data_IF_073433640938
#
_entry.id   IF_073433640938
#
_cell.length_a   1.000
_cell.length_b   1.000
_cell.length_c   1.000
_cell.angle_alpha   90.00
_cell.angle_beta   90.00
_cell.angle_gamma   90.00
#
_symmetry.space_group_name_H-M   'P 1'
#
loop_
_entity.id
_entity.type
_entity.pdbx_description
1 polymer ?
#
# COMPACT_ATOMS: atom_id res chain seq x y z
N UNK A 1 -2.42 -18.21 9.80
CA UNK A 1 -1.42 -17.55 9.09
C UNK A 1 -1.80 -16.27 8.67
N UNK A 2 -0.83 -15.12 7.97
CA UNK A 2 -0.68 -13.73 8.54
C UNK A 2 -1.06 -13.92 6.51
N UNK A 3 -2.53 -13.79 6.65
CA UNK A 3 -3.17 -13.62 5.09
C UNK A 3 -2.24 -12.09 4.86
N UNK A 4 -2.13 -11.71 3.31
CA UNK A 4 -1.00 -10.73 2.78
C UNK A 4 -2.33 -10.06 3.09
N UNK A 5 -2.88 -8.81 3.01
CA UNK A 5 -3.23 -7.73 1.98
C UNK A 5 -2.58 -7.32 0.95
N UNK A 6 -4.17 -7.27 -0.19
CA UNK A 6 -3.83 -6.44 -1.39
C UNK A 6 -4.13 -5.05 -1.48
N UNK A 7 -3.43 -4.16 -1.96
CA UNK A 7 -3.62 -3.03 -1.90
C UNK A 7 -3.21 -2.47 -3.46
N UNK A 8 -4.34 -1.80 -3.93
CA UNK A 8 -4.30 -1.24 -5.55
C UNK A 8 -4.71 0.11 -5.88
N UNK A 9 -4.07 0.47 -7.23
CA UNK A 9 -3.79 1.81 -7.19
C UNK A 9 -2.61 2.28 -7.72
N UNK A 10 -2.53 3.35 -9.03
CA UNK A 10 -0.92 4.28 -8.49
C UNK A 10 -0.76 4.34 -7.57
N UNK A 11 -1.70 5.73 -6.98
CA UNK A 11 -1.90 6.59 -5.39
C UNK A 11 -1.83 5.54 -4.56
N UNK A 12 -2.71 4.77 -4.34
CA UNK A 12 -2.02 4.02 -3.24
C UNK A 12 -0.96 3.50 -3.00
N UNK A 13 -0.53 3.02 -4.24
CA UNK A 13 0.90 2.04 -3.96
C UNK A 13 2.02 3.47 -4.11
N UNK A 14 1.89 4.30 -4.34
CA UNK A 14 3.43 5.04 -4.05
C UNK A 14 3.17 5.70 -2.61
N UNK A 15 1.85 5.98 -2.17
CA UNK A 15 2.25 6.14 -0.63
C UNK A 15 2.36 5.38 0.19
N UNK A 16 1.87 3.85 0.28
CA UNK A 16 2.86 3.09 0.86
C UNK A 16 3.80 2.92 0.45
N UNK A 17 4.45 2.94 -0.71
CA UNK A 17 6.06 2.80 -1.08
C UNK A 17 6.83 3.94 -0.27
N UNK A 18 6.55 5.10 -0.06
CA UNK A 18 6.83 6.27 0.75
C UNK A 18 6.71 6.09 1.63
N UNK A 19 5.29 5.85 2.32
CA UNK A 19 5.37 6.05 3.87
C UNK A 19 5.23 4.78 4.80
N UNK A 20 4.98 3.52 3.71
CA UNK A 20 5.51 2.57 5.02
C UNK A 20 6.17 1.34 3.85
N UNK A 21 6.84 1.59 3.19
CA UNK A 21 8.11 1.10 2.63
C UNK A 21 7.78 -0.56 3.13
N UNK A 22 8.04 -0.44 4.54
CA UNK A 22 8.38 -2.22 4.98
C UNK A 22 7.30 -2.96 5.12
N UNK A 23 6.13 -2.73 5.03
CA UNK A 23 4.96 -3.05 5.09
C UNK A 23 4.98 -3.95 3.64
N UNK A 24 5.21 -3.43 2.09
CA UNK A 24 5.23 -3.84 1.04
C UNK A 24 5.75 -5.09 0.96
N UNK A 25 5.71 -6.37 0.58
CA UNK A 25 6.05 -7.63 0.81
C UNK A 25 6.71 -7.93 -1.48
N UNK A 26 5.72 -7.33 -1.68
CA UNK A 26 5.70 -7.44 -3.32
C UNK A 26 5.21 -6.68 -4.06
N UNK A 27 5.42 -6.20 -5.28
CA UNK A 27 5.12 -5.07 -6.01
C UNK A 27 4.37 -5.86 -7.36
N UNK A 28 3.40 -6.17 -7.57
CA UNK A 28 2.91 -6.64 -8.95
C UNK A 28 2.14 -5.64 -9.98
N UNK A 29 2.79 -5.57 -11.55
CA UNK A 29 2.92 -4.93 -12.51
C UNK A 29 1.87 -5.49 -13.19
N UNK A 30 1.12 -4.46 -14.32
CA UNK A 30 0.66 -5.23 -15.70
C UNK A 30 1.70 -5.39 -16.45
N UNK A 31 1.28 -6.49 -17.03
CA UNK A 31 2.39 -6.72 -18.16
C UNK A 31 2.16 -5.75 -19.15
N UNK A 32 3.06 -5.50 -19.80
CA UNK A 32 3.66 -4.19 -21.18
C UNK A 32 3.07 -3.27 -20.33
N UNK A 33 2.75 -2.69 -19.19
CA UNK A 33 2.98 -1.64 -17.98
C UNK A 33 4.40 -0.48 -18.29
N UNK A 34 4.48 0.33 -18.76
CA UNK A 34 5.69 0.46 -19.32
C UNK A 34 5.85 2.52 -19.23
N UNK A 35 4.50 3.43 -18.62
CA UNK A 35 4.65 4.54 -18.65
C UNK A 35 5.39 5.46 -17.33
N UNK A 36 5.89 6.59 -17.42
CA UNK A 36 6.54 7.41 -16.27
C UNK A 36 5.96 7.38 -14.98
N UNK A 37 4.76 6.67 -14.64
CA UNK A 37 4.16 6.26 -13.11
C UNK A 37 4.26 5.58 -12.87
N UNK A 38 4.35 4.24 -13.76
CA UNK A 38 4.86 2.58 -13.40
C UNK A 38 6.73 2.77 -12.87
N UNK A 39 7.32 3.62 -13.69
CA UNK A 39 8.69 3.68 -13.61
C UNK A 39 9.46 4.30 -11.86
N UNK A 40 8.19 5.34 -11.87
CA UNK A 40 7.87 5.95 -10.38
C UNK A 40 8.05 4.85 -8.90
N UNK A 41 7.20 4.05 -9.54
CA UNK A 41 7.24 2.74 -8.14
C UNK A 41 7.88 1.94 -8.79
N UNK A 42 8.99 1.87 -9.43
CA UNK A 42 10.01 0.48 -10.04
C UNK A 42 10.89 0.99 -8.83
N UNK A 43 11.35 2.27 -9.21
CA UNK A 43 12.07 3.30 -8.53
C UNK A 43 11.98 3.19 -6.93
N UNK A 44 11.31 3.67 -6.45
CA UNK A 44 10.85 3.60 -5.00
C UNK A 44 11.29 2.41 -4.42
N UNK A 45 10.52 0.95 -5.14
CA UNK A 45 10.40 -0.29 -4.88
C UNK A 45 12.15 -0.79 -4.66
N UNK A 46 12.62 -0.26 -5.57
CA UNK A 46 14.37 -0.74 -5.90
C UNK A 46 14.49 0.07 -4.89
N UNK A 47 14.68 1.08 -4.44
CA UNK A 47 15.55 1.85 -3.21
C UNK A 47 15.05 1.01 -1.73
N UNK A 48 13.97 0.28 -1.72
CA UNK A 48 13.91 -0.85 -0.66
C UNK A 48 14.03 -1.95 -0.48
N UNK A 49 14.49 -2.67 -2.11
CA UNK A 49 14.42 -3.75 -2.16
C UNK A 49 13.31 -4.69 -2.23
N UNK A 50 11.97 -4.28 -2.41
CA UNK A 50 11.04 -4.27 -2.84
C UNK A 50 10.99 -5.59 -4.06
N UNK A 51 10.86 -6.68 -4.34
CA UNK A 51 11.11 -7.78 -5.68
C UNK A 51 9.90 -6.46 -6.50
N UNK A 52 9.89 -6.62 -7.48
CA UNK A 52 8.55 -6.26 -8.55
C UNK A 52 8.53 -7.54 -9.61
N UNK A 53 7.36 -7.98 -9.57
CA UNK A 53 7.06 -8.81 -10.54
C UNK A 53 5.83 -8.49 -11.98
N UNK A 54 5.43 -9.15 -13.15
CA UNK A 54 4.82 -9.17 -13.82
C UNK A 54 3.53 -9.50 -13.45
N UNK A 55 2.25 -9.60 -14.01
CA UNK A 55 1.23 -10.84 -14.35
C UNK A 55 0.20 -10.41 -15.38
N UNK A 56 -0.42 -10.85 -15.88
CA UNK A 56 -1.97 -10.67 -16.50
C UNK A 56 -2.30 -9.64 -16.01
N UNK A 57 -3.02 -9.22 -16.95
CA UNK A 57 -4.04 -7.66 -15.95
C UNK A 57 -4.88 -8.35 -15.64
N UNK A 58 -6.12 -9.79 -16.37
CA UNK A 58 -6.94 -10.73 -15.87
C UNK A 58 -6.70 -10.59 -14.26
N UNK A 59 -5.70 -11.47 -14.07
CA UNK A 59 -4.56 -12.04 -12.84
C UNK A 59 -5.07 -10.57 -11.53
N UNK A 60 -4.38 -9.83 -11.39
CA UNK A 60 -4.73 -8.03 -11.13
C UNK A 60 -6.36 -7.68 -10.90
N UNK A 61 -7.35 -7.77 -12.02
CA UNK A 61 -8.82 -7.43 -11.96
C UNK A 61 -9.24 -8.91 -10.84
N UNK A 62 -8.51 -10.02 -10.61
CA UNK A 62 -9.17 -11.10 -9.90
C UNK A 62 -8.89 -10.63 -8.51
N UNK A 63 -7.56 -9.84 -8.37
CA UNK A 63 -7.30 -9.67 -7.15
C UNK A 63 -7.60 -8.51 -6.57
N UNK A 64 -8.04 -7.34 -7.41
CA UNK A 64 -8.82 -5.77 -6.93
C UNK A 64 -10.19 -6.15 -6.80
N UNK A 65 -11.06 -5.28 -5.74
CA UNK A 65 -12.69 -5.06 -6.18
C UNK A 65 -12.82 -3.48 -6.57
N UNK A 66 -11.98 -3.55 -7.38
CA UNK A 66 -11.76 -1.76 -7.40
C UNK A 66 -10.62 -1.38 -9.19
N UNK A 67 -10.98 -0.05 -9.07
CA UNK A 67 -9.82 0.00 -9.84
C UNK A 67 -8.16 0.15 -9.68
N UNK A 68 -7.44 -0.93 -10.08
CA UNK A 68 -6.36 -1.07 -9.80
C UNK A 68 -4.89 -0.34 -10.87
N UNK A 69 -5.30 0.02 -12.13
CA UNK A 69 -4.74 0.63 -12.87
C UNK A 69 -3.43 0.15 -13.43
N UNK A 70 -3.39 -1.44 -13.42
CA UNK A 70 -2.36 -2.17 -13.48
C UNK A 70 -1.20 -1.92 -12.36
N UNK A 71 -1.42 -1.75 -11.14
CA UNK A 71 -0.54 -1.96 -10.37
C UNK A 71 -1.12 -2.71 -8.80
N UNK A 72 -0.81 -3.38 -8.15
CA UNK A 72 -0.88 -4.47 -7.29
C UNK A 72 0.23 -4.55 -6.26
N UNK A 73 -0.25 -3.98 -4.82
CA UNK A 73 1.04 -4.32 -4.06
C UNK A 73 0.37 -5.34 -2.75
N UNK A 74 1.53 -6.88 -2.65
CA UNK A 74 1.41 -7.25 -1.70
C UNK A 74 1.62 -7.02 -0.30
N UNK A 75 1.03 -6.67 0.74
CA UNK A 75 1.26 -5.84 2.05
C UNK A 75 0.97 -6.76 3.40
N UNK A 76 1.73 -6.90 4.31
CA UNK A 76 1.56 -6.97 5.83
C UNK A 76 0.50 -6.04 5.89
N UNK A 77 -0.58 -6.91 6.93
CA UNK A 77 -1.63 -6.28 7.09
C UNK A 77 -1.62 -5.03 7.66
N UNK A 78 -2.28 -4.24 8.07
CA UNK A 78 -2.47 -2.98 8.77
C UNK A 78 -3.04 -3.21 9.85
N UNK A 79 -2.01 -2.42 10.93
CA UNK A 79 -2.37 -2.05 12.80
C UNK A 79 -3.57 -2.09 12.52
N UNK A 80 -4.31 -3.05 13.23
CA UNK A 80 -5.94 -2.95 13.74
C UNK A 80 -5.10 -1.97 15.18
N UNK A 81 -6.09 -0.85 15.29
CA UNK A 81 -6.42 0.11 16.19
C UNK A 81 -7.41 -0.02 17.07
N UNK A 82 -7.27 -0.21 18.22
CA UNK A 82 -8.22 -0.59 19.06
C UNK A 82 -8.47 0.79 20.38
N UNK A 83 -9.64 0.58 21.01
CA UNK A 83 -10.24 2.15 21.79
C UNK A 83 -9.22 2.01 22.84
N UNK A 84 -8.46 1.52 23.08
CA UNK A 84 -7.17 1.86 24.62
C UNK A 84 -6.20 2.42 23.85
N UNK A 85 -5.92 2.46 21.99
CA UNK A 85 -4.60 3.14 21.38
C UNK A 85 -5.37 4.84 21.34
N UNK A 86 -6.54 4.97 21.01
CA UNK A 86 -7.24 6.34 21.11
C UNK A 86 -6.31 6.94 22.24
N UNK A 87 -7.26 6.29 23.58
CA UNK A 87 -6.40 7.53 24.53
C UNK A 87 -4.62 7.49 25.01
N UNK A 88 -3.79 6.24 24.53
CA UNK A 88 -2.12 6.84 24.20
C UNK A 88 -2.13 7.44 23.43
N UNK A 89 -3.07 7.88 22.38
CA UNK A 89 -2.78 8.88 20.98
C UNK A 89 -3.11 10.35 21.51
N UNK A 90 -3.93 10.76 22.54
CA UNK A 90 -4.48 11.84 22.97
C UNK A 90 -4.09 12.21 23.96
N UNK A 91 -2.88 11.20 25.25
CA UNK A 91 -1.66 11.71 25.91
C UNK A 91 -0.65 11.91 25.15
N UNK A 92 -0.27 10.98 24.35
CA UNK A 92 1.13 11.96 23.43
C UNK A 92 0.78 12.92 22.79
N UNK A 93 -0.32 13.53 22.35
CA UNK A 93 -0.41 14.64 21.78
C UNK A 93 0.01 15.28 22.41
N UNK A 94 0.94 16.68 21.22
CA UNK A 94 0.69 17.86 22.07
C UNK A 94 0.09 19.10 21.55
N UNK A 95 -0.70 19.60 22.46
CA UNK A 95 -1.86 20.51 22.20
C UNK A 95 -3.45 20.02 22.29
N UNK A 96 -3.98 21.03 21.02
CA UNK A 96 -5.22 20.56 21.65
C UNK A 96 -5.73 19.45 20.20
N UNK A 97 -5.89 18.40 20.29
CA UNK A 97 -6.38 17.24 19.60
C UNK A 97 -7.56 17.66 18.21
N UNK A 98 -7.35 17.43 17.01
CA UNK A 98 -8.50 17.19 16.03
C UNK A 98 -8.59 15.77 16.23
N UNK A 99 -10.16 15.73 16.31
CA UNK A 99 -10.60 14.78 16.44
C UNK A 99 -11.69 14.38 15.41
N UNK A 100 -11.98 13.74 13.95
CA UNK A 100 -13.49 13.41 13.36
C UNK A 100 -13.99 12.03 13.43
N UNK A 101 -15.43 12.10 13.48
CA UNK A 101 -15.88 10.82 14.18
C UNK A 101 -17.07 10.78 12.76
N UNK A 102 -17.24 9.62 11.86
CA UNK A 102 -18.32 9.72 10.99
C UNK A 102 -19.23 8.81 11.73
#
# INVERSE_FOLDING_TARGET
MSQWEKVYGVHAVEALLRHHPKRVKQLWLAEGRHDPRVQVLTELAAGFRIPVGQRDRRELDEWAEGVHQGVVAEVSPSQVWGENMLEELLERSEGVPLLLAL
#
